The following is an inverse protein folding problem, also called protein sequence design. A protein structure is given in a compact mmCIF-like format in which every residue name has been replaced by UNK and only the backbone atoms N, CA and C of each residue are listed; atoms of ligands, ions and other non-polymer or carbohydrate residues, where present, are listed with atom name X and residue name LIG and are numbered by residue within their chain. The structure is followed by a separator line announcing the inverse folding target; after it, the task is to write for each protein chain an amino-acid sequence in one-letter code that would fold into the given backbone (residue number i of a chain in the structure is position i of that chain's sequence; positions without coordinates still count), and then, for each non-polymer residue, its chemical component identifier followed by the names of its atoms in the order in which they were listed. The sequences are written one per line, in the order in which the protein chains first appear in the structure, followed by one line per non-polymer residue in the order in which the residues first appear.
data_IF_844215512301
#
_entry.id   IF_844215512301
#
_cell.length_a   1.000
_cell.length_b   1.000
_cell.length_c   1.000
_cell.angle_alpha   90.00
_cell.angle_beta   90.00
_cell.angle_gamma   90.00
#
_symmetry.space_group_name_H-M   'P 1'
#
loop_
_entity.id
_entity.type
_entity.pdbx_description
1 polymer ?
#
# COMPACT_ATOMS: atom_id res chain seq x y z
N UNK A 1 22.59 18.87 24.31
CA UNK A 1 23.24 20.43 23.32
C UNK A 1 22.31 21.84 23.90
N UNK A 2 21.07 21.54 24.18
CA UNK A 2 20.32 22.57 24.40
C UNK A 2 21.04 23.25 26.34
N UNK A 3 20.99 22.30 27.20
CA UNK A 3 21.78 22.22 28.25
C UNK A 3 22.60 22.54 28.25
N UNK A 4 23.75 21.92 27.41
CA UNK A 4 25.13 23.16 27.53
C UNK A 4 25.20 24.17 26.60
N UNK A 5 24.60 24.31 25.93
CA UNK A 5 24.68 25.91 25.44
C UNK A 5 23.82 27.12 26.25
N UNK A 6 23.30 26.59 26.93
CA UNK A 6 22.33 27.12 28.00
C UNK A 6 23.98 27.57 28.88
N UNK A 7 24.18 26.59 29.99
CA UNK A 7 25.46 26.63 31.01
C UNK A 7 26.82 27.42 30.20
N UNK A 8 27.02 27.29 29.10
CA UNK A 8 27.92 28.24 28.28
C UNK A 8 27.36 29.72 27.84
N UNK A 9 26.38 29.57 27.71
CA UNK A 9 25.76 31.17 27.02
C UNK A 9 25.94 31.16 25.80
N UNK A 10 25.26 30.18 24.86
CA UNK A 10 25.88 29.95 23.03
C UNK A 10 24.38 29.46 22.97
N UNK A 11 23.58 29.56 23.90
CA UNK A 11 21.61 29.14 23.47
C UNK A 11 21.64 29.42 22.36
N UNK A 12 21.71 30.71 21.53
CA UNK A 12 21.54 31.02 20.44
C UNK A 12 21.80 29.76 19.50
N UNK A 13 23.25 30.01 19.16
CA UNK A 13 23.90 29.01 18.10
C UNK A 13 23.97 27.69 18.18
N UNK A 14 23.38 27.43 19.58
CA UNK A 14 22.54 25.69 19.76
C UNK A 14 21.21 25.51 19.18
N UNK A 15 20.37 26.43 19.30
CA UNK A 15 19.05 26.37 19.04
C UNK A 15 18.65 26.93 17.73
N UNK A 16 19.90 27.42 16.71
CA UNK A 16 19.77 27.66 15.35
C UNK A 16 20.68 26.05 14.61
N UNK A 17 21.53 25.48 15.22
CA UNK A 17 21.75 24.27 14.81
C UNK A 17 20.84 23.06 14.87
N UNK A 18 19.70 23.39 16.18
CA UNK A 18 19.06 22.08 15.95
C UNK A 18 17.84 22.75 14.90
N UNK A 19 17.56 23.35 15.06
CA UNK A 19 16.37 24.05 13.94
C UNK A 19 16.87 23.88 12.39
N UNK A 20 17.80 24.09 12.12
CA UNK A 20 18.81 23.69 11.05
C UNK A 20 18.74 22.07 10.71
N UNK A 21 19.20 21.61 11.76
CA UNK A 21 19.06 20.17 11.66
C UNK A 21 17.31 19.31 11.73
N UNK A 22 16.66 20.12 12.39
CA UNK A 22 14.72 19.83 12.31
C UNK A 22 14.35 19.95 10.81
N UNK A 23 14.67 21.22 9.97
CA UNK A 23 14.40 21.30 8.86
C UNK A 23 15.32 20.66 7.95
N UNK A 24 16.19 20.09 7.83
CA UNK A 24 16.95 19.10 7.34
C UNK A 24 16.16 17.55 7.56
N UNK A 25 15.35 17.48 8.24
CA UNK A 25 14.67 16.07 8.55
C UNK A 25 13.62 16.28 8.31
N UNK A 26 12.69 17.09 8.44
CA UNK A 26 11.27 17.37 8.13
C UNK A 26 11.65 17.61 6.34
N UNK A 27 12.43 18.12 5.59
CA UNK A 27 13.02 18.52 4.32
C UNK A 27 12.81 16.78 3.47
N UNK A 28 13.42 15.86 4.41
CA UNK A 28 13.84 14.51 3.99
C UNK A 28 13.06 13.63 3.91
N UNK A 29 11.57 13.98 5.33
CA UNK A 29 10.95 13.25 5.17
C UNK A 29 9.84 13.28 3.92
N UNK A 30 9.32 14.70 3.96
CA UNK A 30 8.62 15.33 3.39
C UNK A 30 9.27 14.94 1.63
N UNK A 31 10.18 14.49 0.89
CA UNK A 31 10.59 14.03 -0.04
C UNK A 31 10.29 12.34 -0.49
N UNK A 32 10.66 11.47 0.91
CA UNK A 32 10.32 10.31 1.33
C UNK A 32 8.78 10.13 1.02
N UNK A 33 8.05 11.10 1.88
CA UNK A 33 6.40 10.66 1.51
C UNK A 33 5.81 11.21 -0.03
N UNK A 34 6.44 12.10 -0.90
CA UNK A 34 6.25 12.86 -1.68
C UNK A 34 6.59 11.28 -2.76
N UNK A 35 7.57 10.89 -2.76
CA UNK A 35 8.19 9.96 -3.48
C UNK A 35 7.26 8.95 -3.35
N UNK A 36 6.71 8.06 -2.42
CA UNK A 36 5.89 6.75 -2.06
C UNK A 36 3.78 7.20 -2.29
N UNK A 37 3.94 8.54 -2.32
CA UNK A 37 2.53 8.93 -2.13
C UNK A 37 2.07 8.29 -3.69
N UNK A 38 2.56 8.32 -4.60
CA UNK A 38 2.40 8.08 -6.21
C UNK A 38 2.45 6.16 -6.16
N UNK A 39 3.18 5.68 -5.79
CA UNK A 39 3.23 4.30 -5.71
C UNK A 39 2.26 3.77 -5.17
N UNK A 40 1.51 3.92 -3.65
CA UNK A 40 0.67 3.67 -3.13
C UNK A 40 -0.45 3.85 -3.79
N UNK A 41 -0.98 4.91 -4.03
CA UNK A 41 -2.11 5.67 -4.92
C UNK A 41 -2.19 4.18 -5.96
N UNK A 42 -1.15 3.83 -6.89
CA UNK A 42 -1.51 3.48 -8.35
C UNK A 42 -1.47 2.14 -8.07
N UNK A 43 -0.82 1.96 -6.69
CA UNK A 43 -1.05 0.00 -6.73
C UNK A 43 -2.22 -0.44 -6.06
N UNK A 44 -2.65 0.53 -4.90
CA UNK A 44 -4.11 0.54 -4.05
C UNK A 44 -5.32 0.61 -5.37
N UNK A 45 -4.84 1.51 -6.58
CA UNK A 45 -6.19 1.65 -7.64
C UNK A 45 -5.76 -0.07 -7.82
N UNK A 46 -4.92 -0.66 -8.59
CA UNK A 46 -4.60 -1.17 -9.69
C UNK A 46 -5.04 -2.81 -8.59
N UNK A 47 -5.02 -3.06 -7.38
CA UNK A 47 -5.21 -3.86 -6.58
C UNK A 47 -7.15 -3.45 -6.38
N UNK A 48 -7.66 -2.60 -6.40
CA UNK A 48 -8.94 -2.69 -6.55
C UNK A 48 -9.82 -3.09 -8.03
N UNK A 49 -9.08 -2.58 -9.06
CA UNK A 49 -9.55 -3.05 -10.06
C UNK A 49 -9.74 -4.20 -10.13
N UNK A 50 -8.48 -4.88 -10.29
CA UNK A 50 -8.62 -6.60 -10.39
C UNK A 50 -9.01 -7.01 -9.42
N UNK A 51 -9.18 -6.68 -8.09
CA UNK A 51 -10.40 -7.48 -7.23
C UNK A 51 -11.58 -7.05 -7.46
N UNK A 52 -12.12 -6.09 -8.42
CA UNK A 52 -13.34 -6.43 -9.09
C UNK A 52 -13.48 -7.03 -9.93
N UNK A 53 -12.61 -7.26 -11.12
CA UNK A 53 -12.62 -7.96 -11.86
C UNK A 53 -12.76 -9.89 -11.63
N UNK A 54 -12.30 -10.08 -10.74
CA UNK A 54 -12.00 -11.33 -10.38
C UNK A 54 -13.21 -11.59 -9.08
N UNK A 55 -13.46 -10.94 -8.36
CA UNK A 55 -14.42 -11.02 -7.31
C UNK A 55 -15.78 -11.04 -7.93
N UNK A 56 -16.24 -10.53 -9.13
CA UNK A 56 -17.78 -9.81 -9.93
C UNK A 56 -17.73 -10.04 -11.33
N UNK A 57 -16.34 -9.57 -11.99
CA UNK A 57 -16.38 -10.26 -13.45
C UNK A 57 -16.24 -11.79 -13.83
N UNK A 58 -14.93 -12.51 -13.62
CA UNK A 58 -14.75 -13.74 -14.24
C UNK A 58 -15.77 -14.45 -13.46
N UNK A 59 -16.77 -14.60 -12.29
CA UNK A 59 -17.61 -15.39 -12.08
C UNK A 59 -18.99 -15.65 -13.53
N UNK A 60 -19.20 -13.73 -13.52
CA UNK A 60 -19.64 -13.99 -14.40
C UNK A 60 -19.81 -14.43 -15.98
N UNK A 61 -18.23 -14.63 -16.24
CA UNK A 61 -18.06 -14.71 -17.28
C UNK A 61 -18.07 -16.24 -17.68
N UNK A 62 -17.72 -17.03 -15.90
CA UNK A 62 -17.63 -18.82 -15.80
C UNK A 62 -19.26 -19.20 -16.64
N UNK A 63 -20.27 -17.82 -15.52
CA UNK A 63 -21.67 -18.78 -15.76
C UNK A 63 -22.03 -19.12 -17.61
N UNK A 64 -21.25 -17.99 -18.36
CA UNK A 64 -21.45 -17.62 -19.55
C UNK A 64 -20.90 -18.93 -20.03
N UNK A 65 -19.86 -19.56 -20.00
CA UNK A 65 -19.14 -19.99 -20.79
C UNK A 65 -19.78 -21.57 -20.35
N UNK A 66 -20.28 -21.95 -19.19
CA UNK A 66 -20.88 -22.96 -18.44
C UNK A 66 -22.35 -23.02 -19.31
N UNK A 67 -23.20 -22.08 -19.87
CA UNK A 67 -24.11 -22.15 -20.72
C UNK A 67 -24.07 -22.60 -22.11
N UNK A 68 -22.63 -22.40 -22.58
CA UNK A 68 -22.41 -22.86 -24.13
C UNK A 68 -21.52 -24.39 -24.23
N UNK A 69 -21.89 -24.86 -23.21
CA UNK A 69 -20.66 -26.13 -22.38
C UNK A 69 -19.15 -25.87 -23.57
N UNK A 70 -18.89 -24.96 -23.26
CA UNK A 70 -17.58 -24.61 -23.37
C UNK A 70 -16.74 -24.56 -22.21
N UNK A 71 -15.72 -25.35 -21.67
CA UNK A 71 -14.94 -25.75 -20.89
C UNK A 71 -13.87 -24.26 -21.38
N UNK A 72 -13.52 -23.67 -19.57
CA UNK A 72 -13.16 -22.41 -19.57
C UNK A 72 -11.68 -23.06 -19.93
N UNK A 73 -10.56 -22.07 -20.82
CA UNK A 73 -9.01 -22.49 -20.86
C UNK A 73 -8.00 -22.42 -20.02
N UNK A 74 -7.32 -23.24 -19.69
CA UNK A 74 -6.42 -23.50 -18.54
C UNK A 74 -6.05 -22.30 -17.72
N UNK A 75 -5.59 -21.26 -18.59
CA UNK A 75 -5.20 -20.11 -18.18
C UNK A 75 -5.98 -19.34 -17.09
N UNK A 76 -7.05 -19.42 -17.37
CA UNK A 76 -8.39 -18.62 -16.68
C UNK A 76 -8.67 -19.84 -15.83
N UNK A 77 -9.04 -21.08 -15.54
CA UNK A 77 -9.45 -21.65 -14.33
C UNK A 77 -8.10 -21.62 -13.32
N UNK A 78 -6.53 -21.33 -13.15
CA UNK A 78 -5.69 -21.57 -12.63
C UNK A 78 -5.80 -20.01 -12.12
N UNK A 79 -6.39 -19.16 -13.18
CA UNK A 79 -6.55 -17.40 -12.15
C UNK A 79 -7.51 -17.95 -11.63
N UNK A 80 -9.02 -18.36 -11.48
CA UNK A 80 -9.87 -18.81 -10.85
C UNK A 80 -9.28 -19.48 -9.57
N UNK A 81 -8.51 -20.38 -10.06
CA UNK A 81 -8.37 -21.42 -8.38
C UNK A 81 -7.20 -20.57 -7.65
N UNK A 82 -6.47 -19.72 -8.17
CA UNK A 82 -5.79 -18.73 -7.22
C UNK A 82 -6.57 -18.00 -6.89
N UNK A 83 -7.29 -17.42 -7.00
CA UNK A 83 -8.57 -16.34 -7.08
C UNK A 83 -9.18 -16.83 -5.65
N UNK A 84 -9.55 -18.07 -5.69
CA UNK A 84 -10.62 -18.78 -4.58
C UNK A 84 -9.96 -18.72 -3.67
N UNK A 85 -8.61 -19.55 -3.50
CA UNK A 85 -7.78 -19.25 -2.59
C UNK A 85 -7.00 -17.87 -1.67
N UNK A 86 -7.39 -16.51 -2.44
CA UNK A 86 -7.18 -15.49 -2.04
C UNK A 86 -8.56 -14.82 -0.91
N UNK A 87 -9.98 -15.17 -1.85
CA UNK A 87 -11.02 -14.71 -1.29
C UNK A 87 -11.66 -16.31 0.17
N UNK A 88 -11.07 -17.27 0.03
CA UNK A 88 -11.13 -17.56 1.52
C UNK A 88 -10.31 -17.86 2.62
N UNK A 89 -9.48 -16.79 2.24
CA UNK A 89 -8.13 -16.39 2.87
C UNK A 89 -8.60 -15.04 3.51
N UNK A 90 -9.34 -14.10 2.87
CA UNK A 90 -9.45 -12.78 2.85
C UNK A 90 -9.74 -12.39 4.54
N UNK A 91 -10.56 -12.97 5.22
CA UNK A 91 -10.98 -12.87 6.61
C UNK A 91 -10.00 -12.45 7.55
N UNK A 92 -9.10 -13.55 7.35
CA UNK A 92 -7.55 -13.57 8.14
C UNK A 92 -6.53 -12.30 7.78
N UNK A 93 -6.50 -12.04 6.61
CA UNK A 93 -5.75 -11.00 5.65
C UNK A 93 -6.25 -9.44 6.27
N UNK A 94 -7.86 -9.05 6.77
CA UNK A 94 -8.39 -8.29 7.05
C UNK A 94 -7.80 -8.06 8.82
N UNK A 95 -8.24 -9.69 9.11
CA UNK A 95 -7.82 -9.28 10.71
C UNK A 95 -6.42 -9.07 11.02
N UNK A 96 -5.46 -9.36 10.29
CA UNK A 96 -4.13 -8.88 10.72
C UNK A 96 -4.19 -7.70 9.86
N UNK A 97 -4.65 -6.92 9.48
CA UNK A 97 -4.13 -5.27 8.82
C UNK A 97 -5.14 -4.77 10.01
N UNK A 98 -6.23 -4.87 10.66
CA UNK A 98 -6.87 -4.38 11.60
C UNK A 98 -6.09 -4.42 13.02
N UNK A 99 -4.98 -5.25 13.14
CA UNK A 99 -4.65 -6.31 14.67
C UNK A 99 -3.29 -5.33 14.87
#
# INVERSE_FOLDING_TARGET
MIAVGEESGLLDEVTSQVASYLEGQIDLKKKVQNASRYPIFITGFFLLVVGVMVFYLIPQFKEIFASYGAELPAITQFVLNTSDFFIRNLPYEIILLLG
#
